data_IF_427991704823
#
_entry.id   IF_427991704823
#
_cell.length_a   1.000
_cell.length_b   1.000
_cell.length_c   1.000
_cell.angle_alpha   90.00
_cell.angle_beta   90.00
_cell.angle_gamma   90.00
#
_symmetry.space_group_name_H-M   'P 1'
#
loop_
_entity.id
_entity.type
_entity.pdbx_description
1 polymer ?
#
# COMPACT_ATOMS: atom_id res chain seq x y z
N UNK A 1 -3.20 12.94 4.76
CA UNK A 1 -3.66 13.37 3.29
C UNK A 1 -4.72 12.66 3.29
N UNK A 2 -5.40 11.98 3.70
CA UNK A 2 -7.48 11.75 3.30
C UNK A 2 -8.17 11.56 4.70
N UNK A 3 -9.33 12.14 4.15
CA UNK A 3 -10.54 11.81 5.65
C UNK A 3 -10.45 10.37 5.22
N UNK A 4 -11.25 9.85 6.78
CA UNK A 4 -11.42 8.68 6.99
C UNK A 4 -12.49 7.27 5.65
N UNK A 5 -12.94 8.08 5.31
CA UNK A 5 -13.41 7.63 3.66
C UNK A 5 -13.05 7.13 2.77
N UNK A 6 -11.52 7.87 2.67
CA UNK A 6 -10.67 7.56 1.45
C UNK A 6 -9.42 6.94 1.95
N UNK A 7 -9.15 6.63 2.97
CA UNK A 7 -7.70 6.04 3.24
C UNK A 7 -8.13 4.70 2.13
N UNK A 8 -8.93 3.85 2.35
CA UNK A 8 -8.94 2.58 1.60
C UNK A 8 -8.84 2.85 0.56
N UNK A 9 -9.55 3.35 -0.76
CA UNK A 9 -9.21 3.56 -1.72
C UNK A 9 -8.32 4.41 -2.51
N UNK A 10 -7.59 5.20 -1.98
CA UNK A 10 -6.32 5.91 -2.14
C UNK A 10 -5.44 4.50 -1.97
N UNK A 11 -5.25 3.84 -0.47
CA UNK A 11 -4.19 2.91 -0.68
C UNK A 11 -4.41 1.55 -1.80
N UNK A 12 -5.93 1.20 -2.02
CA UNK A 12 -5.97 0.45 -3.24
C UNK A 12 -5.22 1.21 -4.65
N UNK A 13 -5.39 2.40 -5.28
CA UNK A 13 -5.10 2.94 -5.89
C UNK A 13 -3.35 2.95 -5.78
N UNK A 14 -2.87 3.33 -5.08
CA UNK A 14 -1.33 3.18 -4.96
C UNK A 14 -0.72 1.89 -4.88
N UNK A 15 -1.73 0.92 -4.30
CA UNK A 15 -0.81 -0.38 -4.19
C UNK A 15 -1.11 -1.18 -5.57
N UNK A 16 -2.07 -0.47 -6.70
CA UNK A 16 -2.38 -0.48 -7.93
C UNK A 16 -1.47 -0.23 -8.88
N UNK A 17 -1.38 1.14 -8.84
CA UNK A 17 0.08 1.95 -9.34
C UNK A 17 1.32 0.92 -9.28
N UNK A 18 1.57 0.72 -8.17
CA UNK A 18 3.09 0.11 -7.76
C UNK A 18 3.02 -1.21 -8.46
N UNK A 19 1.96 -2.11 -8.41
CA UNK A 19 2.17 -3.50 -8.90
C UNK A 19 1.78 -3.32 -10.78
N UNK A 20 1.18 -2.31 -10.95
CA UNK A 20 1.34 -2.43 -12.37
C UNK A 20 2.49 -2.03 -13.17
N UNK A 21 3.96 -1.56 -12.46
CA UNK A 21 4.98 -1.48 -12.76
C UNK A 21 5.81 -2.95 -13.52
N UNK A 22 5.06 -4.14 -12.97
CA UNK A 22 5.65 -5.39 -13.82
C UNK A 22 5.01 -5.30 -15.12
N UNK A 23 3.77 -4.60 -15.24
CA UNK A 23 3.46 -4.82 -16.80
C UNK A 23 3.88 -3.49 -17.51
N UNK A 24 4.16 -2.75 -17.11
CA UNK A 24 4.89 -1.22 -17.57
C UNK A 24 6.22 -1.93 -18.16
N UNK A 25 6.82 -2.67 -17.49
CA UNK A 25 8.58 -3.23 -17.43
C UNK A 25 8.70 -4.57 -19.08
N UNK A 26 6.97 -4.99 -18.80
CA UNK A 26 6.24 -6.24 -20.00
C UNK A 26 6.72 -5.47 -21.31
N UNK A 27 6.40 -4.10 -21.38
CA UNK A 27 6.15 -3.20 -22.85
C UNK A 27 7.83 -2.45 -22.81
N UNK A 28 7.95 -1.98 -21.89
CA UNK A 28 9.26 -1.48 -22.25
C UNK A 28 10.38 -1.79 -22.49
N UNK A 29 10.53 -2.80 -21.47
CA UNK A 29 11.73 -3.56 -21.43
C UNK A 29 12.50 -4.23 -22.91
N UNK A 30 11.30 -4.97 -23.55
CA UNK A 30 11.50 -5.75 -24.73
C UNK A 30 11.45 -4.70 -26.14
N UNK A 31 10.75 -3.41 -25.79
CA UNK A 31 11.07 -2.31 -26.82
C UNK A 31 12.03 -1.26 -26.77
N UNK A 32 12.55 -1.35 -26.22
CA UNK A 32 14.37 -0.50 -25.68
C UNK A 32 15.19 -1.59 -26.58
N UNK A 33 15.42 -2.96 -26.23
CA UNK A 33 16.20 -4.02 -26.39
C UNK A 33 15.97 -4.31 -27.66
N UNK A 34 14.87 -4.22 -28.55
CA UNK A 34 14.45 -4.24 -29.96
C UNK A 34 15.09 -2.92 -30.50
N UNK A 35 14.88 -2.51 -30.11
CA UNK A 35 15.37 -0.89 -30.79
C UNK A 35 17.17 -0.69 -30.66
N UNK A 36 17.62 -1.22 -29.46
CA UNK A 36 18.81 -0.99 -29.27
C UNK A 36 19.52 -2.51 -30.36
N UNK A 37 19.31 -3.39 -30.10
CA UNK A 37 19.37 -4.03 -31.24
C UNK A 37 19.10 -4.04 -33.09
N UNK A 38 18.17 -3.10 -33.36
CA UNK A 38 17.95 -2.62 -34.65
C UNK A 38 19.14 -1.52 -34.50
N UNK A 39 19.77 -0.63 -33.97
CA UNK A 39 20.98 0.28 -34.27
C UNK A 39 22.01 -0.32 -34.15
N UNK A 40 21.99 -2.19 -33.91
CA UNK A 40 23.44 -2.57 -34.54
C UNK A 40 24.09 -2.94 -33.14
N UNK A 41 23.54 -2.74 -31.90
CA UNK A 41 24.19 -3.57 -30.54
C UNK A 41 24.16 -4.77 -30.48
N UNK A 42 25.24 -5.64 -30.01
CA UNK A 42 25.08 -6.85 -29.73
C UNK A 42 24.20 -7.58 -28.99
N UNK A 43 23.38 -8.38 -28.73
CA UNK A 43 22.43 -8.70 -28.06
C UNK A 43 23.09 -8.53 -26.03
N UNK A 44 24.55 -8.95 -25.89
CA UNK A 44 24.57 -8.61 -24.32
C UNK A 44 25.02 -7.42 -24.05
N UNK A 45 24.92 -6.19 -25.18
CA UNK A 45 25.36 -5.32 -24.87
C UNK A 45 24.13 -4.38 -24.90
N UNK A 46 23.43 -4.39 -25.66
CA UNK A 46 21.44 -4.02 -25.44
C UNK A 46 20.90 -4.57 -24.40
N UNK A 47 21.22 -5.54 -23.59
CA UNK A 47 20.33 -6.12 -22.26
C UNK A 47 20.99 -5.12 -21.60
N UNK A 48 22.43 -4.85 -21.20
CA UNK A 48 23.27 -4.05 -19.97
C UNK A 48 22.87 -2.12 -20.14
N UNK A 49 22.23 -2.17 -21.58
CA UNK A 49 22.05 -0.39 -21.40
C UNK A 49 20.56 -0.29 -21.27
N UNK A 50 19.47 -1.51 -21.64
CA UNK A 50 18.29 -1.30 -21.19
C UNK A 50 18.22 -1.38 -19.27
N UNK A 51 19.10 -1.98 -19.22
CA UNK A 51 18.97 -1.71 -17.78
C UNK A 51 19.20 -0.59 -17.09
N UNK A 52 19.95 0.38 -17.37
CA UNK A 52 20.95 1.47 -17.52
C UNK A 52 19.47 2.53 -17.18
N UNK A 53 17.69 2.29 -18.02
CA UNK A 53 16.94 3.23 -17.91
C UNK A 53 16.47 3.03 -16.86
N UNK A 54 15.65 1.86 -16.27
CA UNK A 54 15.04 2.02 -14.97
C UNK A 54 16.08 2.50 -13.93
N UNK A 55 17.07 2.27 -13.59
CA UNK A 55 18.29 3.00 -12.53
C UNK A 55 17.62 4.13 -12.63
N UNK A 56 18.14 4.83 -13.69
CA UNK A 56 17.78 6.36 -14.20
C UNK A 56 16.44 7.27 -13.75
N UNK A 57 15.72 6.30 -14.12
CA UNK A 57 14.00 6.29 -13.30
C UNK A 57 13.97 6.55 -11.53
N UNK A 58 14.31 5.14 -11.26
CA UNK A 58 14.71 5.00 -9.60
C UNK A 58 15.45 6.33 -9.16
N UNK A 59 16.40 6.79 -9.75
CA UNK A 59 17.46 8.09 -9.25
C UNK A 59 16.44 9.26 -9.09
N UNK A 60 15.88 9.65 -10.52
CA UNK A 60 14.79 10.66 -10.58
C UNK A 60 13.94 10.74 -9.80
N UNK A 61 13.26 9.68 -9.38
CA UNK A 61 12.15 9.16 -8.95
C UNK A 61 12.83 9.75 -6.99
N UNK A 62 13.69 8.98 -6.69
CA UNK A 62 14.25 9.05 -5.81
C UNK A 62 15.15 10.74 -5.07
N UNK A 63 15.44 11.36 -6.03
CA UNK A 63 15.67 12.71 -6.19
C UNK A 63 14.28 13.45 -5.99
N UNK A 64 13.42 13.85 -6.42
CA UNK A 64 11.76 14.12 -6.52
C UNK A 64 11.56 14.06 -5.23
N UNK A 65 11.85 12.75 -4.47
CA UNK A 65 11.37 12.35 -3.37
C UNK A 65 11.87 13.36 -2.24
N UNK A 66 13.13 13.57 -2.29
CA UNK A 66 14.32 13.89 -1.39
C UNK A 66 13.51 16.05 -1.75
N UNK A 67 13.34 16.52 -2.86
CA UNK A 67 13.39 17.32 -3.40
C UNK A 67 11.53 18.15 -2.90
N UNK A 68 10.86 17.09 -2.94
CA UNK A 68 9.21 17.49 -3.02
C UNK A 68 8.71 16.69 -2.44
N UNK A 69 8.79 15.97 -1.60
CA UNK A 69 7.85 15.19 -0.26
C UNK A 69 8.17 15.93 0.92
N UNK A 70 7.18 15.95 1.11
CA UNK A 70 7.09 16.83 3.08
C UNK A 70 7.44 15.08 4.00
N UNK A 71 7.77 15.95 5.21
CA UNK A 71 8.27 14.56 5.95
C UNK A 71 7.20 13.99 6.83
N UNK A 72 5.90 14.43 6.90
CA UNK A 72 4.64 13.75 7.34
C UNK A 72 3.52 14.77 6.79
N UNK A 73 1.89 13.99 6.53
CA UNK A 73 1.09 14.75 6.19
C UNK A 73 0.43 16.15 7.77
N UNK A 74 1.26 15.96 8.87
CA UNK A 74 0.89 16.66 9.74
C UNK A 74 2.17 17.97 9.94
N UNK A 75 2.97 18.33 8.85
CA UNK A 75 4.29 18.70 9.34
C UNK A 75 5.71 17.76 9.53
N UNK A 76 6.90 18.41 9.99
CA UNK A 76 8.10 18.18 10.28
C UNK A 76 8.02 17.62 11.55
N UNK A 77 8.45 16.47 12.01
CA UNK A 77 8.39 16.23 13.54
C UNK A 77 9.12 17.20 14.65
N UNK A 78 10.36 17.35 13.88
CA UNK A 78 11.09 18.50 14.87
C UNK A 78 10.31 19.64 15.14
N UNK A 79 9.26 20.34 14.39
CA UNK A 79 8.36 21.50 14.67
C UNK A 79 7.05 20.94 15.75
N UNK A 80 6.68 19.53 15.78
CA UNK A 80 5.97 19.07 16.88
C UNK A 80 6.37 19.32 18.06
N UNK A 81 7.50 19.01 18.38
CA UNK A 81 7.90 19.23 20.37
C UNK A 81 7.94 20.36 20.43
N UNK A 82 7.89 21.39 19.46
CA UNK A 82 8.23 22.53 19.43
C UNK A 82 6.87 23.01 19.78
N UNK A 83 5.79 22.73 19.40
CA UNK A 83 4.52 23.26 19.58
C UNK A 83 3.98 23.23 20.90
N UNK A 84 4.47 21.52 21.18
CA UNK A 84 3.74 21.34 22.31
C UNK A 84 4.29 21.80 23.44
N UNK A 85 5.90 22.08 23.69
CA UNK A 85 6.59 23.56 24.61
C UNK A 85 5.83 24.41 24.69
N UNK A 86 5.54 25.05 23.29
CA UNK A 86 4.95 26.49 23.10
C UNK A 86 3.59 26.79 23.81
N UNK A 87 3.07 25.37 23.55
CA UNK A 87 1.34 25.61 24.09
C UNK A 87 1.48 25.44 25.70
N UNK A 88 2.46 24.34 26.20
CA UNK A 88 2.93 24.28 27.95
C UNK A 88 2.89 25.31 28.48
N UNK A 89 3.99 26.42 27.76
CA UNK A 89 4.92 27.57 28.06
C UNK A 89 3.69 28.28 27.98
N UNK A 90 2.40 28.93 27.07
CA UNK A 90 1.52 29.75 27.36
C UNK A 90 0.27 29.26 28.34
N UNK A 91 -0.15 28.05 28.48
CA UNK A 91 -0.80 27.44 29.30
C UNK A 91 -0.33 27.76 30.73
N UNK A 92 1.25 27.57 30.88
CA UNK A 92 1.47 27.81 32.46
C UNK A 92 1.51 29.71 32.88
N UNK A 93 1.85 30.13 31.50
CA UNK A 93 1.58 31.48 31.86
C UNK A 93 0.77 32.25 31.69
N UNK A 94 -0.64 31.76 31.45
CA UNK A 94 -2.01 32.10 31.32
C UNK A 94 -2.49 31.71 33.08
N UNK A 95 -2.41 30.43 33.54
CA UNK A 95 -2.37 30.12 34.79
C UNK A 95 -1.85 30.91 36.08
N UNK A 96 -0.48 31.14 35.57
CA UNK A 96 0.40 31.91 36.54
C UNK A 96 -0.38 33.28 37.11
N UNK A 97 -1.02 33.92 35.78
CA UNK A 97 -1.56 35.46 35.65
C UNK A 97 -2.73 35.18 36.35
N UNK A 98 -3.70 34.38 35.95
CA UNK A 98 -4.89 33.52 36.61
C UNK A 98 -4.71 33.42 38.36
N UNK A 99 -4.13 33.20 38.45
CA UNK A 99 -3.61 32.63 40.11
C UNK A 99 -3.25 33.96 40.72
N UNK A 100 -1.96 34.77 40.17
CA UNK A 100 -1.47 36.27 40.94
C UNK A 100 -2.91 37.24 40.61
N UNK A 101 -3.85 37.60 40.22
CA UNK A 101 -4.65 38.20 40.12
C UNK A 101 -6.06 37.47 41.63
N UNK A 102 -6.16 36.35 41.67
CA UNK A 102 -7.01 35.75 42.42
C UNK A 102 -6.29 36.02 43.40
N UNK A 103 -5.26 36.02 44.42
CA UNK A 103 -4.85 36.42 45.61
C UNK A 103 -4.66 37.25 46.12
N UNK A 104 -4.90 38.86 45.27
CA UNK A 104 -5.36 39.74 45.94
C UNK A 104 -6.35 40.18 46.63
N UNK A 105 -7.51 39.29 46.48
CA UNK A 105 -8.32 39.26 47.27
C UNK A 105 -8.42 38.23 48.57
N UNK A 106 -8.37 38.45 49.57
CA UNK A 106 -9.11 37.43 50.91
C UNK A 106 -8.10 37.11 51.80
N UNK A 107 -8.33 37.87 53.29
CA UNK A 107 -7.47 37.22 54.06
C UNK A 107 -8.38 36.97 55.19
N UNK A 108 -8.72 36.00 55.55
CA UNK A 108 -8.92 35.53 56.94
C UNK A 108 -9.92 34.25 57.31
N UNK A 109 -8.31 33.29 57.96
CA UNK A 109 -9.13 32.23 58.86
C UNK A 109 -9.94 30.79 58.58
N UNK A 110 -8.74 29.49 59.17
CA UNK A 110 -9.29 28.65 59.91
C UNK A 110 -10.27 27.66 59.15
N UNK A 111 -10.09 26.37 58.87
CA UNK A 111 -10.31 24.69 59.34
C UNK A 111 -9.48 23.66 58.60
N UNK A 112 -9.14 22.93 59.90
CA UNK A 112 -8.21 21.93 59.63
C UNK A 112 -9.23 20.71 58.90
N UNK A 113 -8.98 20.32 57.89
CA UNK A 113 -9.82 18.72 57.63
C UNK A 113 -9.18 18.52 55.66
N UNK A 114 -8.34 17.57 56.01
CA UNK A 114 -8.47 16.55 54.96
C UNK A 114 -8.80 16.71 53.57
N UNK A 115 -8.47 17.41 52.65
CA UNK A 115 -8.46 17.70 51.52
C UNK A 115 -7.22 17.91 50.59
N UNK A 116 -6.34 17.02 50.50
CA UNK A 116 -5.34 16.94 49.51
C UNK A 116 -5.61 15.86 48.41
N UNK A 117 -6.90 15.80 48.16
CA UNK A 117 -7.53 14.67 47.11
C UNK A 117 -7.93 15.32 46.07
N UNK A 118 -7.78 16.95 45.94
CA UNK A 118 -8.59 16.98 44.61
C UNK A 118 -7.67 18.71 43.75
N UNK A 119 -7.71 18.17 42.80
CA UNK A 119 -7.00 19.10 41.69
C UNK A 119 -5.78 18.51 41.69
N UNK A 120 -5.44 17.05 41.10
CA UNK A 120 -4.76 16.38 39.98
C UNK A 120 -5.56 16.15 38.71
N UNK A 121 -6.37 16.82 38.03
CA UNK A 121 -7.08 16.51 36.76
C UNK A 121 -5.89 16.99 35.65
N UNK A 122 -5.34 15.56 35.42
CA UNK A 122 -4.51 15.49 34.56
C UNK A 122 -4.72 15.83 33.46
N UNK A 123 -4.36 16.52 32.88
CA UNK A 123 -4.17 17.13 31.74
C UNK A 123 -4.78 15.34 30.27
N UNK A 124 -5.40 15.56 29.70
CA UNK A 124 -5.59 14.68 28.61
C UNK A 124 -4.70 14.40 27.55
N UNK A 125 -3.83 13.53 28.00
CA UNK A 125 -2.47 12.74 27.38
C UNK A 125 -2.54 12.48 26.40
N UNK A 126 -2.36 13.19 25.41
CA UNK A 126 -1.98 12.79 23.92
C UNK A 126 -1.60 11.45 23.84
N UNK A 127 -2.33 10.48 23.57
CA UNK A 127 -1.74 9.22 23.73
C UNK A 127 -0.83 8.96 22.30
N UNK A 128 0.24 9.26 22.14
CA UNK A 128 1.12 9.24 21.53
C UNK A 128 1.22 7.59 21.56
N UNK A 129 0.78 6.78 19.90
CA UNK A 129 1.10 5.28 20.22
C UNK A 129 2.22 4.83 20.70
N UNK A 130 2.36 3.72 21.39
CA UNK A 130 3.47 3.13 21.88
C UNK A 130 4.09 3.04 20.98
N UNK A 131 5.40 3.09 21.23
CA UNK A 131 6.61 2.87 20.02
C UNK A 131 6.76 1.38 19.78
N UNK A 132 6.27 1.18 18.80
CA UNK A 132 6.69 -0.32 18.28
C UNK A 132 7.51 -1.37 18.52
N UNK A 133 7.35 -1.83 19.57
CA UNK A 133 8.27 -2.92 20.24
C UNK A 133 8.54 -4.45 19.52
N UNK A 134 9.67 -4.62 19.65
CA UNK A 134 9.86 -6.25 18.87
C UNK A 134 8.89 -7.36 19.47
N UNK A 135 8.47 -7.27 20.63
CA UNK A 135 7.49 -7.98 21.76
C UNK A 135 6.07 -8.08 21.06
N UNK A 136 5.81 -6.36 20.77
CA UNK A 136 4.54 -6.37 20.16
C UNK A 136 3.89 -6.99 18.28
N UNK A 137 5.62 -7.38 17.65
CA UNK A 137 5.27 -8.00 16.77
C UNK A 137 5.12 -9.26 16.79
N UNK A 138 6.07 -10.36 17.61
CA UNK A 138 5.96 -11.23 17.84
C UNK A 138 3.96 -11.83 18.71
N UNK A 139 3.37 -10.68 19.32
CA UNK A 139 2.65 -10.95 19.66
C UNK A 139 1.14 -11.04 18.79
N UNK A 140 1.48 -10.21 17.43
CA UNK A 140 0.68 -9.85 15.95
C UNK A 140 0.41 -11.13 15.31
N UNK A 141 2.12 -11.83 14.90
CA UNK A 141 2.54 -12.66 14.48
C UNK A 141 1.56 -14.51 15.42
N UNK A 142 1.30 -14.30 16.61
CA UNK A 142 0.78 -15.46 17.30
C UNK A 142 -1.07 -15.08 17.57
N UNK A 143 -1.62 -13.92 16.51
CA UNK A 143 -2.63 -14.01 16.29
C UNK A 143 -2.97 -14.83 15.32
N UNK A 144 -4.10 -15.87 15.61
CA UNK A 144 -4.58 -16.64 14.30
C UNK A 144 -5.21 -15.81 12.85
N UNK A 145 -5.64 -14.62 13.21
CA UNK A 145 -6.62 -13.65 12.09
C UNK A 145 -5.01 -13.00 11.22
N UNK A 146 -4.14 -12.81 11.99
CA UNK A 146 -2.75 -12.26 11.09
C UNK A 146 -2.07 -13.41 10.00
N UNK A 147 -1.99 -14.87 10.66
CA UNK A 147 -1.71 -16.36 10.06
C UNK A 147 -2.67 -16.19 9.11
N UNK A 148 -4.19 -16.54 8.98
CA UNK A 148 -4.80 -16.47 7.47
C UNK A 148 -4.60 -15.39 6.84
N UNK A 149 -4.42 -13.91 7.04
CA UNK A 149 -4.18 -13.18 6.91
C UNK A 149 -2.93 -13.23 5.51
N UNK A 150 -2.08 -13.63 6.27
CA UNK A 150 -0.44 -14.11 5.87
C UNK A 150 -1.05 -14.98 4.63
N UNK A 151 -1.43 -16.31 4.65
CA UNK A 151 -1.85 -17.23 3.65
C UNK A 151 -2.38 -16.80 2.56
N UNK A 152 -3.18 -15.88 3.08
CA UNK A 152 -4.12 -15.40 1.85
C UNK A 152 -3.66 -14.52 0.81
N UNK A 153 -2.72 -13.84 1.25
CA UNK A 153 -2.02 -12.82 0.70
C UNK A 153 -0.94 -13.70 -0.10
N UNK A 154 -0.28 -14.54 0.57
CA UNK A 154 0.46 -15.95 -0.08
C UNK A 154 -0.42 -16.27 -1.11
N UNK A 155 -1.30 -16.73 -1.07
CA UNK A 155 -2.19 -17.65 -2.36
C UNK A 155 -2.82 -16.56 -2.98
N UNK A 156 -2.62 -15.20 -3.04
CA UNK A 156 -3.24 -13.91 -4.42
C UNK A 156 -1.83 -12.88 -4.59
N UNK A 157 -1.45 -13.12 -3.85
CA UNK A 157 0.21 -12.26 -4.64
C UNK A 157 0.97 -12.46 -4.69
N UNK A 158 1.28 -14.65 -4.06
CA UNK A 158 2.25 -15.08 -4.16
C UNK A 158 1.55 -15.53 -5.65
N UNK A 159 0.36 -15.95 -6.01
CA UNK A 159 0.32 -16.00 -7.88
C UNK A 159 0.37 -15.31 -8.59
N UNK A 160 -0.45 -13.88 -8.15
CA UNK A 160 0.08 -12.66 -9.44
C UNK A 160 1.82 -12.93 -9.45
N UNK A 161 2.59 -13.02 -8.56
CA UNK A 161 4.37 -12.38 -8.61
C UNK A 161 4.64 -13.85 -9.39
N UNK A 162 4.27 -14.76 -9.29
CA UNK A 162 4.76 -16.28 -9.78
C UNK A 162 4.36 -16.74 -11.25
N UNK A 163 2.75 -16.09 -12.14
CA UNK A 163 2.35 -15.83 -12.95
C UNK A 163 3.46 -14.63 -13.40
N UNK A 164 3.49 -13.60 -12.71
CA UNK A 164 4.30 -12.07 -13.70
C UNK A 164 5.61 -12.63 -14.36
N UNK A 165 6.26 -13.44 -13.29
CA UNK A 165 7.76 -13.59 -13.46
C UNK A 165 7.95 -14.67 -14.78
N UNK A 166 6.70 -15.37 -14.99
CA UNK A 166 6.94 -16.49 -16.02
C UNK A 166 6.51 -16.00 -17.35
N UNK A 167 5.61 -15.49 -17.08
CA UNK A 167 4.15 -15.30 -18.69
C UNK A 167 4.96 -15.19 -19.60
N UNK A 168 5.68 -14.36 -19.76
CA UNK A 168 6.42 -13.59 -21.11
C UNK A 168 7.34 -14.31 -21.55
N UNK A 169 7.80 -15.98 -21.12
CA UNK A 169 8.61 -16.45 -21.36
C UNK A 169 7.56 -17.57 -21.84
N UNK A 170 6.17 -18.25 -20.91
CA UNK A 170 5.43 -18.46 -21.66
C UNK A 170 4.85 -18.75 -22.43
N UNK A 171 4.33 -17.53 -23.33
CA UNK A 171 3.77 -17.15 -24.60
C UNK A 171 4.34 -17.14 -25.65
N UNK A 172 6.04 -16.98 -25.14
CA UNK A 172 7.13 -17.48 -26.21
C UNK A 172 7.15 -18.38 -26.74
N UNK A 173 7.06 -19.20 -25.83
CA UNK A 173 7.99 -20.90 -26.03
C UNK A 173 6.44 -21.54 -26.42
N UNK A 174 5.50 -21.53 -25.69
CA UNK A 174 4.00 -22.47 -25.97
C UNK A 174 3.44 -22.19 -27.56
N UNK A 175 3.61 -20.52 -28.11
CA UNK A 175 2.92 -20.02 -28.96
C UNK A 175 3.80 -19.67 -29.97
N UNK A 176 4.96 -19.49 -30.21
CA UNK A 176 6.44 -19.44 -31.05
C UNK A 176 5.56 -18.26 -31.14
N UNK A 177 5.52 -17.38 -30.54
CA UNK A 177 5.45 -15.74 -30.73
C UNK A 177 7.07 -14.70 -30.18
N UNK A 178 7.28 -13.90 -31.26
CA UNK A 178 8.53 -13.05 -30.59
C UNK A 178 8.62 -12.35 -29.26
N UNK A 179 9.59 -12.60 -28.64
CA UNK A 179 9.80 -11.95 -27.48
C UNK A 179 9.05 -10.93 -26.98
N UNK A 180 9.19 -9.94 -27.99
CA UNK A 180 8.23 -8.45 -28.27
C UNK A 180 6.90 -8.64 -27.82
N UNK A 181 5.74 -9.97 -28.51
CA UNK A 181 4.32 -9.62 -28.63
C UNK A 181 4.22 -10.95 -27.57
N UNK A 182 5.27 -11.68 -27.09
CA UNK A 182 5.05 -12.41 -25.83
C UNK A 182 5.10 -11.78 -24.33
N UNK A 183 5.78 -10.46 -24.87
CA UNK A 183 5.88 -9.69 -23.20
C UNK A 183 4.72 -8.67 -23.33
N UNK A 184 4.11 -8.30 -24.68
CA UNK A 184 3.06 -7.22 -24.74
C UNK A 184 1.63 -8.37 -24.44
N UNK A 185 2.00 -9.34 -24.70
CA UNK A 185 0.89 -10.47 -23.73
C UNK A 185 0.77 -10.00 -22.25
N UNK A 186 1.84 -10.70 -21.44
CA UNK A 186 2.46 -10.60 -20.58
C UNK A 186 2.01 -9.20 -19.60
N UNK A 187 2.12 -8.08 -20.55
CA UNK A 187 2.07 -6.98 -19.83
C UNK A 187 0.42 -6.61 -19.39
N UNK A 188 -0.58 -7.49 -20.13
CA UNK A 188 -1.74 -7.25 -20.01
C UNK A 188 -2.59 -8.06 -18.63
N UNK A 189 -0.97 -8.66 -18.28
CA UNK A 189 -1.44 -9.18 -16.59
C UNK A 189 -1.14 -8.17 -15.55
N UNK A 190 0.24 -7.48 -16.15
CA UNK A 190 0.69 -6.61 -14.43
C UNK A 190 -0.09 -5.48 -14.74
N UNK A 191 -0.24 -5.54 -16.07
CA UNK A 191 -1.43 -3.41 -16.26
C UNK A 191 -2.78 -3.48 -15.95
N UNK A 192 -3.38 -5.07 -15.81
CA UNK A 192 -4.08 -5.07 -14.85
C UNK A 192 -4.73 -4.64 -13.77
N UNK A 193 -3.57 -4.24 -12.70
CA UNK A 193 -3.55 -4.33 -11.05
C UNK A 193 -3.31 -2.51 -11.14
N UNK A 194 -4.10 -1.54 -11.92
CA UNK A 194 -4.24 -0.24 -12.11
C UNK A 194 -6.26 0.01 -11.66
N UNK A 195 -6.96 -1.56 -12.34
CA UNK A 195 -8.36 -1.19 -12.07
C UNK A 195 -8.92 -2.36 -11.28
N UNK A 196 -7.68 -3.41 -11.11
CA UNK A 196 -7.98 -4.49 -10.48
C UNK A 196 -8.41 -4.09 -9.05
N UNK A 197 -7.13 -3.82 -8.56
CA UNK A 197 -6.96 -3.43 -7.18
C UNK A 197 -7.75 -2.16 -6.88
N UNK A 198 -8.18 -1.33 -7.58
CA UNK A 198 -9.13 -0.05 -7.21
C UNK A 198 -10.84 -0.56 -7.15
N UNK A 199 -10.86 -1.46 -7.81
CA UNK A 199 -12.59 -2.51 -8.02
C UNK A 199 -12.59 -3.02 -6.98
N UNK A 200 -11.05 -3.81 -5.91
CA UNK A 200 -11.14 -4.87 -4.96
C UNK A 200 -11.50 -3.65 -3.25
N UNK A 201 -10.92 -2.80 -3.22
CA UNK A 201 -11.04 -1.73 -2.65
C UNK A 201 -12.67 -1.33 -2.47
N UNK A 202 -13.02 -0.73 -3.61
CA UNK A 202 -14.55 -0.43 -3.39
C UNK A 202 -15.36 -1.00 -3.27
N UNK A 203 -15.40 -2.58 -4.09
CA UNK A 203 -15.84 -3.88 -3.71
C UNK A 203 -15.91 -4.20 -2.21
N UNK A 204 -14.47 -3.87 -1.73
CA UNK A 204 -14.62 -4.27 -0.25
C UNK A 204 -15.87 -3.26 0.40
N UNK A 205 -14.99 -2.35 0.11
CA UNK A 205 -16.06 -0.64 1.22
C UNK A 205 -18.16 -1.33 0.99
N UNK A 206 -18.17 -1.51 -0.40
CA UNK A 206 -19.34 -1.22 -0.70
C UNK A 206 -20.18 -2.78 0.08
N UNK A 207 -19.48 -3.88 0.81
CA UNK A 207 -19.84 -5.02 1.09
C UNK A 207 -19.98 -4.62 2.16
N UNK A 208 -18.75 -4.08 3.01
CA UNK A 208 -19.04 -3.29 4.78
C UNK A 208 -19.97 -2.55 4.90
N UNK A 209 -20.42 -1.55 3.95
CA UNK A 209 -21.43 -0.71 4.40
C UNK A 209 -22.92 -1.45 4.37
N UNK A 210 -23.15 -2.73 3.82
CA UNK A 210 -24.17 -3.60 3.77
C UNK A 210 -24.27 -4.65 5.03
N UNK A 211 -22.90 -5.22 4.95
CA UNK A 211 -22.93 -6.27 5.96
C UNK A 211 -21.90 -6.17 6.98
N UNK A 212 -21.01 -5.37 7.22
CA UNK A 212 -19.92 -5.02 8.24
C UNK A 212 -18.76 -5.96 7.94
N UNK A 213 -17.78 -6.32 8.59
CA UNK A 213 -16.84 -7.44 8.30
C UNK A 213 -17.31 -8.58 7.55
N UNK A 214 -18.21 -9.25 7.88
CA UNK A 214 -18.65 -10.16 7.36
C UNK A 214 -18.74 -10.29 5.76
N UNK A 215 -19.04 -9.15 5.06
CA UNK A 215 -19.49 -8.95 3.83
C UNK A 215 -18.22 -8.70 3.42
N UNK A 216 -17.07 -8.32 4.08
CA UNK A 216 -15.64 -8.00 3.09
C UNK A 216 -14.85 -9.60 2.76
N UNK A 217 -15.31 -10.22 4.46
CA UNK A 217 -14.96 -11.33 4.06
C UNK A 217 -15.42 -12.84 2.62
N UNK A 218 -17.13 -12.47 2.86
CA UNK A 218 -17.79 -12.94 1.55
C UNK A 218 -17.08 -12.73 0.24
N UNK A 219 -16.93 -11.18 0.00
CA UNK A 219 -16.40 -10.82 -0.65
C UNK A 219 -15.05 -11.52 -1.69
N UNK A 220 -14.30 -11.14 -0.18
CA UNK A 220 -12.53 -11.66 -0.75
C UNK A 220 -12.58 -13.55 -1.06
N UNK A 221 -13.53 -14.25 0.13
CA UNK A 221 -13.58 -15.44 -0.33
C UNK A 221 -14.03 -15.77 -1.80
N UNK A 222 -15.12 -15.23 -2.45
CA UNK A 222 -15.33 -14.89 -3.82
C UNK A 222 -14.43 -14.90 -4.92
N UNK A 223 -13.29 -14.03 -4.51
CA UNK A 223 -12.94 -13.64 -4.98
C UNK A 223 -10.99 -14.36 -5.56
N UNK A 224 -11.14 -14.73 -4.22
CA UNK A 224 -10.04 -15.83 -4.31
C UNK A 224 -10.55 -17.35 -5.24
N UNK A 225 -11.84 -17.64 -4.63
CA UNK A 225 -12.70 -18.89 -5.25
C UNK A 225 -13.01 -18.87 -6.59
N UNK A 226 -12.98 -17.22 -7.34
CA UNK A 226 -13.04 -17.51 -8.53
C UNK A 226 -11.77 -17.57 -9.35
N UNK A 227 -10.81 -16.65 -8.67
CA UNK A 227 -9.16 -17.02 -8.89
C UNK A 227 -8.70 -18.45 -9.08
N UNK A 228 -9.32 -19.29 -8.23
CA UNK A 228 -8.87 -20.90 -8.40
C UNK A 228 -9.47 -21.47 -9.78
N UNK A 229 -10.83 -21.00 -9.87
CA UNK A 229 -11.55 -21.50 -11.19
C UNK A 229 -11.11 -20.86 -12.60
N UNK A 230 -10.75 -19.89 -12.26
CA UNK A 230 -10.15 -19.20 -13.87
C UNK A 230 -8.82 -19.54 -14.03
N UNK A 231 -8.02 -19.64 -12.62
CA UNK A 231 -6.48 -20.64 -13.28
C UNK A 231 -6.85 -21.69 -13.56
N UNK A 232 -7.64 -23.04 -13.56
CA UNK A 232 -7.89 -23.96 -13.59
C UNK A 232 -8.46 -23.87 -15.31
N UNK A 233 -9.32 -22.98 -15.62
CA UNK A 233 -9.86 -22.63 -16.69
C UNK A 233 -8.80 -21.99 -18.03
N UNK A 234 -7.81 -21.27 -17.27
CA UNK A 234 -6.69 -21.05 -18.12
C UNK A 234 -5.95 -22.09 -18.48
N UNK A 235 -5.69 -23.05 -18.06
CA UNK A 235 -4.79 -24.59 -18.35
C UNK A 235 -5.60 -25.27 -19.28
N UNK A 236 -6.70 -25.02 -19.75
CA UNK A 236 -7.78 -25.57 -20.91
C UNK A 236 -7.90 -24.56 -22.05
N UNK A 237 -7.90 -23.20 -22.00
CA UNK A 237 -7.28 -22.41 -22.71
C UNK A 237 -6.56 -22.24 -23.50
N UNK A 238 -5.50 -22.79 -23.35
CA UNK A 238 -4.02 -23.03 -24.12
C UNK A 238 -3.69 -23.54 -25.51
N UNK A 239 -4.87 -24.13 -25.74
CA UNK A 239 -4.91 -24.79 -27.14
C UNK A 239 -4.72 -23.64 -28.32
N UNK A 240 -5.49 -22.64 -27.98
CA UNK A 240 -6.12 -21.41 -29.08
C UNK A 240 -5.39 -19.95 -28.56
N UNK A 241 -4.15 -19.18 -29.64
CA UNK A 241 -4.39 -17.96 -28.60
C UNK A 241 -4.87 -17.02 -27.90
N UNK A 242 -6.00 -17.26 -29.08
CA UNK A 242 -7.23 -15.89 -28.55
C UNK A 242 -7.78 -16.48 -27.57
N UNK A 243 -8.22 -17.65 -27.56
CA UNK A 243 -9.04 -17.91 -25.91
C UNK A 243 -8.01 -17.73 -24.80
N UNK A 244 -6.63 -18.28 -24.76
CA UNK A 244 -5.64 -17.91 -23.81
C UNK A 244 -5.73 -16.79 -23.43
N UNK A 245 -5.50 -15.93 -23.93
CA UNK A 245 -5.52 -14.46 -23.93
C UNK A 245 -7.00 -13.81 -23.31
N UNK A 246 -7.87 -14.11 -23.43
CA UNK A 246 -9.37 -13.86 -22.75
C UNK A 246 -9.25 -14.11 -21.57
N UNK A 247 -8.88 -15.75 -21.30
CA UNK A 247 -8.96 -16.34 -20.27
C UNK A 247 -7.70 -15.59 -19.27
N UNK A 248 -6.46 -15.13 -20.30
CA UNK A 248 -5.40 -14.48 -19.01
C UNK A 248 -6.24 -12.68 -18.74
N UNK A 249 -6.69 -12.41 -18.79
CA UNK A 249 -6.95 -10.98 -18.80
C UNK A 249 -8.48 -11.33 -17.13
N UNK A 250 -8.89 -11.87 -17.42
CA UNK A 250 -10.14 -12.58 -16.85
C UNK A 250 -9.77 -12.81 -15.92
N UNK A 251 -8.49 -14.11 -15.76
CA UNK A 251 -7.80 -14.72 -14.64
C UNK A 251 -6.82 -13.38 -13.83
N UNK A 252 -6.25 -12.58 -14.73
CA UNK A 252 -5.82 -11.44 -14.01
C UNK A 252 -6.41 -10.40 -13.45
N UNK A 253 -7.42 -10.34 -13.57
CA UNK A 253 -9.07 -9.69 -12.75
C UNK A 253 -8.78 -10.10 -11.25
N UNK A 254 -9.44 -11.40 -11.18
CA UNK A 254 -9.69 -12.40 -10.13
C UNK A 254 -8.31 -11.92 -9.03
N UNK A 255 -7.00 -12.58 -9.51
CA UNK A 255 -6.12 -12.73 -9.01
C UNK A 255 -5.73 -11.50 -8.27
N UNK A 256 -5.84 -9.89 -9.04
CA UNK A 256 -5.34 -8.84 -8.80
C UNK A 256 -6.67 -7.68 -7.72
N UNK A 257 -7.52 -8.42 -8.09
CA UNK A 257 -8.58 -7.70 -7.18
C UNK A 257 -8.38 -7.99 -5.61
N UNK A 258 -7.40 -9.03 -4.89
CA UNK A 258 -7.46 -9.00 -3.78
C UNK A 258 -6.93 -7.76 -2.87
#
# INVERSE_FOLDING_TARGET
MFSGSVVGSANALVGGWGNMGAGVTYVLMPLIFDGLRSAGLSDHASWRVSMVIPAGICFVIGLACLLFSDDCPQGDWSKRKQHQIEEIHYAENEKTVEVHDANKADKTKTIKDDNESIISEKSPKVHSPPRPTIGMFFRALKNPNVIILMFMYACSFGVELAVDNVIGYFFHDHFALSQTRASMIGALFGLMNIFSRATGGFLSDYAYQKRGIKGRLIIHFIIIFLNGVFLVAFRFSLTNLRDAVIILIIFSFFTQVN
#
